data_IF_124234660048
#
_entry.id   IF_124234660048
#
_cell.length_a   1.000
_cell.length_b   1.000
_cell.length_c   1.000
_cell.angle_alpha   90.00
_cell.angle_beta   90.00
_cell.angle_gamma   90.00
#
_symmetry.space_group_name_H-M   'P 1'
#
loop_
_entity.id
_entity.type
_entity.pdbx_description
1 polymer ?
#
# COMPACT_ATOMS: atom_id res chain seq x y z
N UNK A 1 -16.09 -14.11 -6.90
CA UNK A 1 -15.00 -13.90 -6.44
C UNK A 1 -14.04 -12.97 -5.91
N UNK A 2 -13.97 -11.85 -5.84
CA UNK A 2 -12.62 -11.02 -5.40
C UNK A 2 -11.98 -11.56 -4.83
N UNK A 3 -10.55 -11.53 -5.94
CA UNK A 3 -9.43 -12.15 -5.69
C UNK A 3 -8.84 -11.07 -5.24
N UNK A 4 -8.77 -10.86 -3.35
CA UNK A 4 -7.97 -10.44 -2.38
C UNK A 4 -6.30 -11.16 -2.93
N UNK A 5 -5.58 -10.31 -3.53
CA UNK A 5 -3.98 -10.49 -4.03
C UNK A 5 -3.53 -10.95 -2.42
N UNK A 6 -2.36 -11.73 -3.08
CA UNK A 6 -1.86 -12.38 -1.99
C UNK A 6 -1.24 -11.04 -1.05
N UNK A 7 -1.61 -11.00 0.32
CA UNK A 7 -0.79 -9.58 1.05
C UNK A 7 0.61 -9.04 1.00
N UNK A 8 1.34 -8.47 0.55
CA UNK A 8 2.68 -8.24 0.19
C UNK A 8 3.16 -7.66 1.39
N UNK A 9 2.46 -6.60 2.18
CA UNK A 9 2.68 -6.11 3.26
C UNK A 9 1.60 -5.25 4.18
N UNK A 10 2.01 -4.48 4.83
CA UNK A 10 1.45 -3.80 6.01
C UNK A 10 1.97 -2.27 5.80
N UNK A 11 0.65 -0.94 5.63
CA UNK A 11 1.80 0.16 5.58
C UNK A 11 2.07 0.43 7.53
N UNK A 12 3.28 0.43 7.51
CA UNK A 12 3.79 0.76 9.03
C UNK A 12 4.36 2.21 9.16
N UNK A 13 4.40 2.97 8.16
CA UNK A 13 4.39 4.36 8.33
C UNK A 13 3.91 5.05 6.90
N UNK A 14 3.26 6.52 7.56
CA UNK A 14 2.45 6.56 6.11
C UNK A 14 2.50 8.68 7.01
N UNK A 15 2.97 9.24 5.59
CA UNK A 15 2.63 10.35 5.94
C UNK A 15 2.35 11.14 4.67
N UNK A 16 2.22 12.45 4.20
CA UNK A 16 1.20 13.05 3.11
C UNK A 16 0.54 12.68 2.69
N UNK A 17 0.04 12.84 1.74
CA UNK A 17 -1.18 12.01 0.50
C UNK A 17 -0.35 10.66 0.09
N UNK A 18 -1.13 9.94 -0.01
CA UNK A 18 -0.63 7.97 -0.39
C UNK A 18 -1.91 7.66 -0.79
N UNK A 19 -2.32 7.01 -2.18
CA UNK A 19 -3.64 6.22 -2.72
C UNK A 19 -2.48 4.95 -3.00
N UNK A 20 -3.64 3.90 -3.36
CA UNK A 20 -3.73 2.60 -3.90
C UNK A 20 -4.25 2.73 -4.86
N UNK A 21 -3.89 2.22 -6.08
CA UNK A 21 -5.09 1.33 -7.10
C UNK A 21 -5.15 0.04 -7.31
N UNK A 22 -6.05 -0.33 -6.84
CA UNK A 22 -6.48 -1.67 -6.81
C UNK A 22 -6.22 -2.68 -8.25
N UNK A 23 -5.96 -3.80 -8.44
CA UNK A 23 -6.18 -4.28 -9.81
C UNK A 23 -7.24 -4.33 -10.68
N UNK A 24 -8.39 -3.96 -9.87
CA UNK A 24 -9.71 -3.68 -10.27
C UNK A 24 -9.48 -2.12 -10.98
N UNK A 25 -8.82 -1.50 -10.78
CA UNK A 25 -8.37 -0.27 -11.34
C UNK A 25 -8.91 1.06 -10.39
N UNK A 26 -9.67 0.55 -9.14
CA UNK A 26 -10.19 1.37 -8.43
C UNK A 26 -9.13 1.65 -7.34
N UNK A 27 -9.32 3.53 -7.38
CA UNK A 27 -8.61 4.31 -6.56
C UNK A 27 -8.61 4.49 -5.03
N UNK A 28 -8.21 4.13 -4.34
CA UNK A 28 -8.18 4.17 -2.56
C UNK A 28 -6.97 5.28 -1.71
N UNK A 29 -7.24 6.17 -0.89
CA UNK A 29 -6.57 6.47 -0.28
C UNK A 29 -5.90 5.49 0.99
N UNK A 30 -4.40 5.17 1.18
CA UNK A 30 -3.98 4.34 2.19
C UNK A 30 -4.17 4.96 3.01
N UNK A 31 -4.41 4.24 4.14
CA UNK A 31 -3.78 4.47 5.98
C UNK A 31 -2.69 3.74 6.36
N UNK A 32 -2.68 4.08 7.67
CA UNK A 32 -1.78 3.90 8.40
C UNK A 32 -2.26 2.01 8.77
N UNK A 33 -1.44 0.74 8.68
CA UNK A 33 -2.33 -0.32 9.13
C UNK A 33 -2.84 -0.91 7.55
N UNK A 34 -3.44 0.22 6.68
CA UNK A 34 -3.87 -1.21 5.90
C UNK A 34 -2.90 -1.97 5.21
N UNK A 35 -3.53 -2.84 4.27
CA UNK A 35 -2.51 -4.09 4.19
C UNK A 35 -2.78 -4.03 2.62
N UNK A 36 -1.43 -4.42 1.49
CA UNK A 36 -1.15 -3.56 0.43
C UNK A 36 -1.21 -5.26 -0.28
N UNK A 37 -1.87 -5.29 -1.45
CA UNK A 37 -1.86 -6.94 -2.25
C UNK A 37 -1.54 -6.69 -3.31
N UNK A 38 -0.86 -7.84 -3.79
CA UNK A 38 -0.38 -8.39 -5.36
C UNK A 38 -0.98 -7.54 -5.85
N UNK A 39 -0.22 -6.70 -7.28
CA UNK A 39 -1.14 -6.28 -8.04
C UNK A 39 -1.75 -4.73 -7.74
N UNK A 40 -1.28 -4.01 -6.58
CA UNK A 40 -1.93 -2.83 -6.56
C UNK A 40 -0.48 -2.10 -6.68
N UNK A 41 -1.10 -1.03 -6.74
CA UNK A 41 0.06 0.33 -7.65
C UNK A 41 -0.26 1.19 -6.22
N UNK A 42 1.07 1.61 -5.97
CA UNK A 42 1.15 2.88 -4.96
C UNK A 42 1.28 4.30 -5.51
N UNK A 43 0.73 5.02 -5.22
CA UNK A 43 0.53 6.87 -5.82
C UNK A 43 0.68 7.33 -4.52
N UNK A 44 1.85 7.92 -4.98
CA UNK A 44 2.41 9.08 -3.57
C UNK A 44 2.54 10.47 -4.20
N UNK A 45 1.78 11.23 -3.45
CA UNK A 45 1.39 12.40 -3.79
C UNK A 45 2.74 13.50 -3.16
N UNK A 46 2.03 14.54 -2.80
CA UNK A 46 2.77 15.67 -2.40
C UNK A 46 3.08 15.42 -0.88
N UNK A 47 4.74 15.12 -1.06
CA UNK A 47 5.34 15.09 0.76
C UNK A 47 4.45 13.83 0.88
N UNK A 48 3.68 12.77 0.20
CA UNK A 48 3.54 11.49 0.29
C UNK A 48 4.65 10.58 0.57
N UNK A 49 4.92 10.16 1.77
CA UNK A 49 6.16 8.99 2.08
C UNK A 49 5.14 7.67 2.58
N UNK A 50 5.16 6.45 2.21
CA UNK A 50 4.91 5.62 2.84
C UNK A 50 5.99 4.18 3.17
N UNK A 51 5.76 3.45 3.87
CA UNK A 51 6.97 2.50 4.49
C UNK A 51 5.65 0.98 4.84
N UNK A 52 6.22 0.27 3.80
CA UNK A 52 5.69 -0.89 3.71
C UNK A 52 6.04 -1.99 4.87
N UNK A 53 5.88 -3.27 6.11
CA UNK A 53 6.45 -4.04 6.52
C UNK A 53 6.15 -5.07 5.46
N UNK A 54 6.96 -5.87 5.17
CA UNK A 54 6.76 -6.70 5.09
C UNK A 54 6.56 -8.32 5.93
N UNK A 55 6.28 -9.63 5.56
CA UNK A 55 5.77 -10.81 6.85
C UNK A 55 7.38 -11.30 6.87
N UNK A 56 8.29 -10.54 6.24
CA UNK A 56 10.08 -11.81 6.21
C UNK A 56 10.52 -10.29 7.28
N UNK A 57 9.89 -9.37 7.76
CA UNK A 57 10.50 -8.47 8.89
C UNK A 57 11.43 -7.35 8.03
N UNK A 58 11.14 -7.31 6.65
CA UNK A 58 12.22 -5.98 6.04
C UNK A 58 11.33 -4.89 6.04
N UNK A 59 11.34 -4.00 5.11
CA UNK A 59 10.58 -2.38 4.95
C UNK A 59 11.13 -1.92 3.87
N UNK A 60 10.00 -1.66 3.16
CA UNK A 60 10.35 -0.63 1.80
C UNK A 60 9.39 0.86 2.04
N UNK A 61 10.41 1.92 1.56
CA UNK A 61 10.23 2.67 1.73
C UNK A 61 9.78 3.45 0.37
N UNK A 62 8.76 4.25 0.52
CA UNK A 62 8.36 4.81 -1.41
C UNK A 62 8.22 6.33 -1.21
#
# INVERSE_FOLDING_TARGET
MAQAGNVIGKVVVLQGEVSVKGADGVIHTLKLGDLVHEGEVIITGPGGRVELGFDDGRTYLV
#
